data_IF_233227092596
#
_entry.id   IF_233227092596
#
_cell.length_a   1.000
_cell.length_b   1.000
_cell.length_c   1.000
_cell.angle_alpha   90.00
_cell.angle_beta   90.00
_cell.angle_gamma   90.00
#
_symmetry.space_group_name_H-M   'P 1'
#
loop_
_entity.id
_entity.type
_entity.pdbx_description
1 polymer ?
#
# COMPACT_ATOMS: atom_id res chain seq x y z
N UNK A 1 26.75 27.99 21.06
CA UNK A 1 26.80 26.29 20.41
C UNK A 1 26.35 26.29 18.81
N UNK A 2 27.46 25.75 18.49
CA UNK A 2 27.70 24.88 16.95
C UNK A 2 26.34 24.49 16.64
N UNK A 3 25.63 24.32 15.99
CA UNK A 3 24.44 23.71 15.79
C UNK A 3 25.33 22.62 14.53
N UNK A 4 25.13 21.05 15.30
CA UNK A 4 25.42 19.89 14.28
C UNK A 4 25.08 19.98 13.00
N UNK A 5 25.62 19.96 12.04
CA UNK A 5 24.84 19.93 10.79
C UNK A 5 24.15 18.26 10.79
N UNK A 6 23.23 18.10 10.83
CA UNK A 6 22.62 17.00 10.42
C UNK A 6 22.96 16.13 9.33
N UNK A 7 23.67 14.46 9.88
CA UNK A 7 23.84 13.76 8.68
C UNK A 7 23.18 13.82 7.58
N UNK A 8 23.77 13.93 6.07
CA UNK A 8 23.27 13.77 5.15
C UNK A 8 21.80 13.19 4.70
N UNK A 9 21.82 11.50 5.29
CA UNK A 9 20.51 10.85 5.69
C UNK A 9 19.89 11.65 6.46
N UNK A 10 19.75 11.97 7.29
CA UNK A 10 18.76 12.21 8.58
C UNK A 10 17.71 13.45 7.67
N UNK A 11 19.04 14.32 6.81
CA UNK A 11 18.17 15.66 6.31
C UNK A 11 17.65 15.06 5.05
N UNK A 12 17.99 13.67 4.11
CA UNK A 12 17.18 13.72 3.12
C UNK A 12 16.01 12.91 3.81
N UNK A 13 16.10 11.64 4.52
CA UNK A 13 14.78 11.37 5.27
C UNK A 13 13.92 12.44 5.42
N UNK A 14 14.23 13.38 6.40
CA UNK A 14 13.33 14.49 6.83
C UNK A 14 13.04 15.43 5.66
N UNK A 15 13.60 15.03 4.40
CA UNK A 15 13.13 15.97 3.53
C UNK A 15 12.07 14.84 2.67
N UNK A 16 12.47 13.79 2.59
CA UNK A 16 11.75 12.58 1.75
C UNK A 16 10.01 12.82 2.53
N UNK A 17 10.07 12.39 4.30
CA UNK A 17 8.86 12.40 5.00
C UNK A 17 8.00 13.69 4.76
N UNK A 18 8.92 14.93 4.61
CA UNK A 18 7.82 16.22 4.33
C UNK A 18 7.70 15.71 2.82
N UNK A 19 7.63 15.86 2.15
CA UNK A 19 7.31 15.76 0.77
C UNK A 19 6.34 14.62 0.83
N UNK A 20 6.27 13.44 1.30
CA UNK A 20 5.46 12.47 1.50
C UNK A 20 4.15 13.03 1.89
N UNK A 21 4.12 14.13 2.95
CA UNK A 21 3.03 14.73 3.87
C UNK A 21 3.17 16.09 2.70
N UNK A 22 3.73 16.24 1.89
CA UNK A 22 3.28 17.63 0.96
C UNK A 22 2.82 17.10 -0.74
N UNK A 23 2.71 15.69 -0.76
CA UNK A 23 2.51 15.18 -2.00
C UNK A 23 1.07 15.06 -1.95
N UNK A 24 0.56 16.03 -2.11
CA UNK A 24 -0.72 16.26 -2.57
C UNK A 24 -0.33 16.87 -4.33
N UNK A 25 -0.40 16.06 -5.14
CA UNK A 25 -0.30 17.04 -6.99
C UNK A 25 0.91 17.53 -7.28
N UNK A 26 2.00 18.34 -6.88
CA UNK A 26 2.97 19.27 -7.02
C UNK A 26 4.66 18.40 -7.06
N UNK A 27 4.90 17.66 -7.09
CA UNK A 27 6.38 17.53 -7.22
C UNK A 27 7.10 17.22 -8.81
N UNK A 28 7.63 18.27 -9.16
CA UNK A 28 7.92 18.77 -10.66
C UNK A 28 8.96 17.23 -11.51
N UNK A 29 8.87 17.33 -12.52
CA UNK A 29 9.90 16.32 -12.98
C UNK A 29 11.67 16.35 -12.65
N UNK A 30 11.88 17.94 -12.59
CA UNK A 30 13.05 18.23 -12.53
C UNK A 30 13.35 17.74 -11.06
N UNK A 31 12.80 17.72 -9.95
CA UNK A 31 12.70 17.75 -8.54
C UNK A 31 13.28 16.20 -8.83
N UNK A 32 12.25 15.39 -8.80
CA UNK A 32 12.25 14.09 -9.25
C UNK A 32 13.51 13.76 -9.92
N UNK A 33 13.74 14.21 -10.64
CA UNK A 33 15.04 13.40 -11.39
C UNK A 33 16.41 13.70 -10.76
N UNK A 34 16.25 14.83 -10.23
CA UNK A 34 17.77 15.32 -8.70
C UNK A 34 17.50 14.05 -7.97
N UNK A 35 16.43 13.68 -7.51
CA UNK A 35 16.21 12.60 -6.64
C UNK A 35 16.70 11.48 -6.94
N UNK A 36 16.19 10.68 -8.43
CA UNK A 36 17.34 9.85 -8.85
C UNK A 36 18.40 10.00 -8.30
N UNK A 37 19.56 11.28 -9.42
CA UNK A 37 20.31 11.11 -9.39
C UNK A 37 21.13 10.89 -7.96
N UNK A 38 20.53 11.66 -6.68
CA UNK A 38 21.24 11.70 -5.78
C UNK A 38 21.03 10.28 -4.98
N UNK A 39 19.68 9.73 -4.95
CA UNK A 39 19.41 8.04 -4.93
C UNK A 39 20.44 7.32 -5.44
N UNK A 40 20.65 7.29 -6.41
CA UNK A 40 21.64 6.67 -7.68
C UNK A 40 23.36 6.72 -7.06
N UNK A 41 23.39 8.13 -6.16
CA UNK A 41 24.98 8.50 -5.47
C UNK A 41 25.21 7.45 -4.24
N UNK A 42 23.92 7.30 -3.49
CA UNK A 42 23.89 6.68 -2.55
C UNK A 42 24.50 5.45 -2.00
N UNK A 43 23.45 5.06 -3.37
CA UNK A 43 23.79 3.79 -3.46
C UNK A 43 25.28 3.37 -4.31
N UNK A 44 25.93 3.55 -5.32
CA UNK A 44 27.11 3.38 -5.97
C UNK A 44 27.83 3.89 -5.32
N UNK A 45 27.93 4.69 -4.53
CA UNK A 45 29.06 5.18 -3.40
C UNK A 45 29.53 4.41 -2.27
N UNK A 46 28.23 3.33 -1.99
CA UNK A 46 27.92 2.78 -1.25
C UNK A 46 27.70 3.68 0.40
N UNK A 47 27.40 4.58 0.21
CA UNK A 47 26.94 5.73 1.19
C UNK A 47 26.16 5.33 2.75
N UNK A 48 24.93 4.56 1.21
CA UNK A 48 23.68 4.32 1.88
C UNK A 48 22.77 3.66 1.06
N UNK A 49 22.89 2.04 0.45
CA UNK A 49 22.14 1.60 0.07
C UNK A 49 20.87 1.51 0.02
N UNK A 50 20.30 1.40 1.30
CA UNK A 50 19.27 1.10 2.02
C UNK A 50 18.27 2.09 1.79
N UNK A 51 18.69 3.24 2.62
CA UNK A 51 18.23 4.75 1.79
C UNK A 51 18.39 5.04 0.66
N UNK A 52 18.98 4.99 -0.08
CA UNK A 52 18.84 5.00 -1.62
C UNK A 52 17.94 4.47 -2.55
N UNK A 53 17.74 2.50 -2.40
CA UNK A 53 16.63 1.96 -2.68
C UNK A 53 15.06 2.54 -1.83
N UNK A 54 15.12 2.87 -0.86
CA UNK A 54 13.50 3.63 -0.24
C UNK A 54 13.23 4.75 -0.96
N UNK A 55 14.18 5.99 -1.62
CA UNK A 55 14.21 6.68 -1.93
C UNK A 55 13.38 6.49 -3.47
N UNK A 56 14.11 5.65 -4.09
CA UNK A 56 14.07 5.22 -5.33
C UNK A 56 12.47 4.51 -5.49
N UNK A 57 12.03 3.77 -3.99
CA UNK A 57 10.46 3.47 -4.51
C UNK A 57 9.92 4.04 -4.30
N UNK A 58 9.81 5.33 -3.15
CA UNK A 58 9.47 6.53 -3.01
C UNK A 58 8.84 7.24 -4.84
N UNK A 59 9.85 7.45 -5.45
CA UNK A 59 9.90 8.22 -6.56
C UNK A 59 9.22 7.62 -7.83
N UNK A 60 9.29 5.87 -7.73
CA UNK A 60 8.57 5.35 -8.59
C UNK A 60 7.12 5.53 -7.95
N UNK A 61 6.66 5.42 -6.57
CA UNK A 61 5.14 5.97 -6.28
C UNK A 61 5.01 7.16 -6.58
N UNK A 62 5.39 8.29 -6.55
CA UNK A 62 5.05 10.01 -7.29
C UNK A 62 5.13 9.95 -8.85
N UNK A 63 5.90 8.83 -9.58
CA UNK A 63 5.35 8.68 -11.21
C UNK A 63 4.30 8.05 -11.01
N UNK A 64 3.87 6.83 -10.84
CA UNK A 64 3.05 5.78 -10.49
C UNK A 64 3.78 4.90 -11.74
N UNK A 65 5.21 4.52 -11.35
CA UNK A 65 5.70 3.53 -12.33
C UNK A 65 6.22 2.02 -11.52
N UNK A 66 4.82 1.20 -11.58
CA UNK A 66 5.11 0.42 -10.79
C UNK A 66 6.31 -0.63 -11.60
N UNK A 67 6.40 -0.33 -12.55
CA UNK A 67 7.73 -1.17 -13.44
C UNK A 67 9.10 -0.85 -13.01
N UNK A 68 8.92 0.10 -13.01
CA UNK A 68 10.35 0.98 -11.91
C UNK A 68 10.38 0.56 -10.87
N UNK A 69 9.53 0.90 -10.11
CA UNK A 69 9.45 0.31 -8.65
C UNK A 69 9.77 -1.42 -8.59
N UNK A 70 9.31 -2.02 -9.48
CA UNK A 70 9.75 -3.96 -9.66
C UNK A 70 11.13 -3.62 -9.70
N UNK A 71 11.59 -3.03 -10.63
CA UNK A 71 13.09 -2.79 -11.58
C UNK A 71 14.28 -2.64 -10.04
N UNK A 72 13.56 -1.23 -9.62
CA UNK A 72 14.46 -1.26 -8.14
C UNK A 72 14.48 -2.42 -6.76
N UNK A 73 13.33 -2.45 -7.06
CA UNK A 73 13.40 -3.92 -5.59
C UNK A 73 14.42 -5.05 -6.53
N UNK A 74 14.26 -5.46 -7.39
CA UNK A 74 14.91 -6.62 -7.70
C UNK A 74 16.50 -6.04 -8.12
N UNK A 75 16.55 -4.80 -8.14
CA UNK A 75 18.11 -4.39 -8.02
C UNK A 75 18.82 -4.40 -6.74
N UNK A 76 17.73 -4.13 -5.66
CA UNK A 76 18.07 -4.03 -3.97
C UNK A 76 18.33 -5.51 -3.88
N UNK A 77 17.45 -6.46 -3.91
CA UNK A 77 17.47 -7.43 -3.81
C UNK A 77 19.13 -8.30 -4.25
N UNK A 78 19.41 -8.30 -5.55
CA UNK A 78 20.41 -8.42 -6.16
C UNK A 78 21.93 -8.00 -5.58
N UNK A 79 21.76 -6.64 -5.47
CA UNK A 79 22.97 -5.82 -4.75
C UNK A 79 23.26 -6.38 -3.16
N UNK A 80 22.32 -6.84 -2.85
CA UNK A 80 22.48 -7.95 -1.47
C UNK A 80 22.33 -6.95 -0.14
N UNK A 81 20.96 -6.04 -0.54
CA UNK A 81 20.20 -5.09 0.57
C UNK A 81 19.21 -6.50 1.17
N UNK A 82 19.02 -7.48 0.59
CA UNK A 82 17.99 -8.59 1.00
C UNK A 82 17.64 -9.20 2.30
N UNK A 83 18.85 -9.04 3.14
CA UNK A 83 18.62 -9.62 4.41
C UNK A 83 18.11 -8.13 4.96
N UNK A 84 17.66 -6.50 4.78
CA UNK A 84 17.00 -5.91 5.37
C UNK A 84 15.66 -5.45 5.35
N UNK A 85 15.32 -5.98 5.98
CA UNK A 85 13.52 -6.58 6.05
C UNK A 85 12.86 -4.52 5.71
N UNK A 86 13.78 -3.51 5.96
CA UNK A 86 13.19 -2.02 5.30
C UNK A 86 12.42 -2.04 3.93
N UNK A 87 13.41 -3.35 3.02
CA UNK A 87 13.66 -3.25 1.82
C UNK A 87 11.87 -3.38 1.38
N UNK A 88 12.01 -4.59 1.74
CA UNK A 88 10.23 -5.26 1.87
C UNK A 88 9.27 -4.61 2.44
N UNK A 89 9.19 -4.43 3.35
CA UNK A 89 8.28 -2.81 4.15
C UNK A 89 7.90 -2.17 2.91
N UNK A 90 8.81 -1.22 2.58
CA UNK A 90 8.75 -0.29 1.82
C UNK A 90 8.15 -0.28 0.49
N UNK A 91 9.02 -1.62 -0.01
CA UNK A 91 8.08 -2.09 -1.15
C UNK A 91 6.79 -2.40 -1.40
N UNK A 92 6.44 -2.98 -0.08
CA UNK A 92 4.88 -3.57 -0.06
C UNK A 92 4.19 -2.13 -0.03
N UNK A 93 4.27 -1.20 0.97
CA UNK A 93 3.74 -0.02 1.11
C UNK A 93 3.55 0.73 -0.24
N UNK A 94 4.74 0.36 -1.30
CA UNK A 94 4.67 1.24 -2.48
C UNK A 94 3.72 0.64 -3.53
N UNK A 95 3.65 -0.84 -3.34
CA UNK A 95 2.67 -2.05 -4.09
C UNK A 95 0.97 -1.09 -3.75
N UNK A 96 0.91 -1.19 -2.30
CA UNK A 96 0.01 -0.69 -1.95
C UNK A 96 -0.81 1.13 -2.57
N UNK A 97 0.18 1.28 -2.49
CA UNK A 97 0.06 3.10 -2.50
C UNK A 97 -0.38 3.13 -4.18
N UNK A 98 0.06 2.11 -4.94
CA UNK A 98 0.17 2.16 -6.70
C UNK A 98 -1.24 1.17 -7.11
N UNK A 99 -1.99 0.60 -5.83
CA UNK A 99 -2.93 -0.40 -6.03
C UNK A 99 -2.86 -1.78 -6.70
N UNK A 100 -1.33 -2.22 -6.48
CA UNK A 100 -0.80 -3.71 -7.17
C UNK A 100 -0.85 -4.35 -5.68
N UNK A 101 -2.22 -4.34 -5.12
CA UNK A 101 -2.22 -5.56 -3.75
C UNK A 101 -2.19 -7.03 -4.07
N UNK A 102 -2.34 -7.26 -5.38
CA UNK A 102 -2.38 -9.09 -4.99
C UNK A 102 -1.09 -9.72 -6.41
N UNK A 103 -0.63 -8.62 -7.20
CA UNK A 103 0.08 -8.78 -7.88
C UNK A 103 1.34 -9.69 -7.20
N UNK A 104 2.08 -9.30 -6.17
CA UNK A 104 2.98 -9.67 -5.55
C UNK A 104 2.91 -10.35 -4.24
N UNK A 105 1.96 -11.11 -3.83
CA UNK A 105 1.75 -11.69 -2.81
C UNK A 105 2.91 -13.01 -2.03
N UNK A 106 3.66 -13.34 -3.08
CA UNK A 106 4.52 -14.33 -3.16
C UNK A 106 5.65 -13.45 -2.51
N UNK A 107 6.00 -12.00 -2.71
CA UNK A 107 7.53 -11.48 -2.01
C UNK A 107 7.02 -11.44 -0.27
N UNK A 108 5.31 -10.94 -0.33
CA UNK A 108 5.08 -10.87 1.23
C UNK A 108 5.64 -11.92 1.80
N UNK A 109 4.75 -13.46 1.27
CA UNK A 109 4.92 -14.66 2.05
C UNK A 109 6.80 -14.91 1.81
N UNK A 110 7.40 -14.17 1.14
CA UNK A 110 8.94 -14.57 0.76
C UNK A 110 9.38 -13.96 2.41
N UNK A 111 9.35 -12.43 2.50
CA UNK A 111 9.57 -11.60 3.48
C UNK A 111 9.23 -12.33 4.91
N UNK A 112 8.50 -12.89 5.03
CA UNK A 112 7.45 -13.10 6.80
C UNK A 112 8.18 -14.68 6.88
N UNK A 113 8.50 -15.15 6.05
CA UNK A 113 10.04 -16.28 5.95
C UNK A 113 11.02 -16.16 6.06
N UNK A 114 11.54 -15.22 5.62
CA UNK A 114 13.19 -14.71 5.97
C UNK A 114 12.94 -13.87 7.13
N UNK A 115 12.21 -13.02 7.69
CA UNK A 115 12.06 -12.13 8.70
C UNK A 115 10.82 -12.80 9.77
N UNK A 116 10.61 -13.88 9.93
CA UNK A 116 10.19 -14.93 10.90
C UNK A 116 9.91 -14.18 12.21
N UNK A 117 10.86 -13.33 12.71
CA UNK A 117 10.74 -12.86 14.47
C UNK A 117 10.89 -11.02 14.45
N UNK A 118 10.93 -10.01 13.21
CA UNK A 118 10.66 -9.23 12.81
C UNK A 118 8.97 -8.58 13.09
N UNK A 119 9.00 -8.05 14.35
CA UNK A 119 7.41 -7.67 14.33
C UNK A 119 6.97 -6.61 13.85
N UNK A 120 7.64 -5.32 13.11
CA UNK A 120 7.66 -4.62 11.99
C UNK A 120 6.97 -5.61 10.68
N UNK A 121 8.03 -6.46 10.22
CA UNK A 121 7.39 -7.00 8.58
C UNK A 121 6.53 -8.04 9.01
N UNK A 122 6.26 -8.57 10.25
CA UNK A 122 5.00 -9.30 10.25
C UNK A 122 3.78 -8.53 10.42
N UNK A 123 4.10 -7.32 11.02
CA UNK A 123 2.54 -6.24 10.93
C UNK A 123 2.50 -5.76 10.15
N UNK A 124 3.46 -5.19 9.03
CA UNK A 124 3.49 -5.00 7.99
C UNK A 124 2.89 -5.66 6.70
N UNK A 125 3.05 -7.35 6.54
CA UNK A 125 2.66 -8.04 6.20
C UNK A 125 1.45 -8.46 6.86
N UNK A 126 0.51 -8.41 7.45
CA UNK A 126 -0.44 -8.39 8.06
C UNK A 126 -1.49 -7.56 7.63
N UNK A 127 -0.94 -5.90 7.62
CA UNK A 127 -1.67 -5.14 7.14
C UNK A 127 -1.83 -4.80 5.25
N UNK A 128 -0.68 -5.65 4.74
CA UNK A 128 -1.13 -6.21 3.36
C UNK A 128 -1.45 -7.28 2.95
N UNK A 129 -1.93 -8.45 3.97
CA UNK A 129 -2.59 -9.69 3.58
C UNK A 129 -4.11 -9.13 3.47
N UNK A 130 -4.54 -8.39 4.66
CA UNK A 130 -6.21 -7.85 4.77
C UNK A 130 -6.32 -7.17 3.94
N UNK A 131 -5.29 -6.06 3.19
CA UNK A 131 -5.56 -5.15 1.86
C UNK A 131 -5.89 -6.07 0.83
N UNK A 132 -5.08 -7.17 1.00
CA UNK A 132 -5.41 -8.29 -0.45
C UNK A 132 -6.47 -9.05 -0.01
N UNK A 133 -6.99 -9.17 0.91
CA UNK A 133 -8.42 -10.56 0.70
C UNK A 133 -7.89 -11.54 1.46
N UNK A 134 -6.75 -11.82 1.83
CA UNK A 134 -5.59 -12.61 2.15
C UNK A 134 -6.09 -13.35 3.70
N UNK A 135 -7.33 -13.10 4.13
CA UNK A 135 -7.46 -13.18 6.11
C UNK A 135 -6.91 -14.36 6.44
N UNK A 136 -6.98 -15.76 6.23
CA UNK A 136 -6.59 -16.99 6.51
C UNK A 136 -4.86 -16.40 6.79
N UNK A 137 -4.19 -16.46 5.45
CA UNK A 137 -2.86 -15.98 5.86
C UNK A 137 -2.59 -15.16 6.85
N UNK A 138 -3.48 -13.69 6.85
CA UNK A 138 -3.25 -13.26 7.80
C UNK A 138 -3.39 -13.33 9.48
N UNK A 139 -4.13 -14.71 9.03
CA UNK A 139 -4.23 -14.89 10.93
C UNK A 139 -3.58 -15.51 10.84
N UNK A 140 -2.47 -16.36 10.44
CA UNK A 140 -1.75 -17.59 10.65
C UNK A 140 -0.19 -16.27 11.34
N UNK A 141 0.05 -14.77 10.30
CA UNK A 141 0.97 -13.71 10.77
C UNK A 141 0.53 -13.52 12.24
N UNK A 142 -0.87 -13.08 12.41
CA UNK A 142 -1.37 -12.70 13.84
C UNK A 142 -0.70 -13.57 14.94
N UNK A 143 -1.33 -15.32 14.58
CA UNK A 143 -1.04 -16.30 15.30
C UNK A 143 0.90 -16.08 16.07
N UNK A 144 1.63 -15.76 14.75
CA UNK A 144 2.97 -15.74 14.91
C UNK A 144 3.27 -14.52 15.76
N UNK A 145 2.90 -13.52 15.60
CA UNK A 145 2.76 -12.31 16.45
C UNK A 145 2.71 -12.55 17.75
N UNK A 146 1.67 -12.75 17.84
CA UNK A 146 1.25 -12.89 19.38
C UNK A 146 2.32 -14.07 20.17
N UNK A 147 2.63 -15.42 19.33
CA UNK A 147 3.86 -16.07 20.05
C UNK A 147 5.14 -14.85 20.40
N UNK A 148 5.70 -14.27 19.91
CA UNK A 148 6.36 -13.25 19.51
C UNK A 148 6.28 -11.69 20.58
N UNK A 149 4.87 -11.77 21.11
CA UNK A 149 4.28 -10.32 21.32
C UNK A 149 3.16 -10.18 21.93
N UNK A 150 3.10 -11.39 23.15
CA UNK A 150 1.55 -12.08 23.79
C UNK A 150 0.70 -10.91 24.41
N UNK A 151 1.19 -9.39 24.48
CA UNK A 151 0.86 -8.50 25.45
C UNK A 151 0.33 -7.31 24.41
N UNK A 152 0.46 -7.38 22.98
CA UNK A 152 0.28 -6.45 22.21
C UNK A 152 -0.86 -7.23 20.96
N UNK A 153 -2.01 -6.29 21.24
CA UNK A 153 -3.73 -6.68 20.12
C UNK A 153 -3.02 -5.80 19.00
N UNK A 154 -3.17 -6.30 17.81
CA UNK A 154 -3.38 -5.75 16.81
C UNK A 154 -4.84 -4.88 16.12
N UNK A 155 -5.19 -4.30 15.57
CA UNK A 155 -6.54 -3.59 15.40
C UNK A 155 -7.06 -4.45 14.19
N UNK A 156 -6.18 -5.06 13.60
CA UNK A 156 -6.05 -6.28 12.24
C UNK A 156 -6.76 -7.81 12.82
N UNK A 157 -6.65 -8.15 13.97
CA UNK A 157 -7.54 -9.23 14.66
C UNK A 157 -8.71 -8.70 14.51
N UNK A 158 -9.72 -7.83 14.80
CA UNK A 158 -10.97 -7.56 15.06
C UNK A 158 -11.60 -7.99 12.98
N UNK A 159 -10.65 -7.58 12.30
CA UNK A 159 -11.33 -7.70 10.46
C UNK A 159 -11.29 -9.22 10.51
N UNK A 160 -10.30 -10.15 10.51
CA UNK A 160 -9.90 -11.67 10.51
C UNK A 160 -10.80 -12.30 11.08
N UNK A 161 -11.14 -11.90 12.44
CA UNK A 161 -12.23 -12.79 13.09
C UNK A 161 -13.41 -12.52 12.50
N UNK A 162 -13.87 -11.58 12.01
CA UNK A 162 -15.21 -10.73 10.97
C UNK A 162 -15.57 -11.85 9.55
N UNK A 163 -13.96 -12.05 9.33
CA UNK A 163 -14.31 -12.28 7.94
C UNK A 163 -14.44 -13.82 8.01
N UNK A 164 -13.65 -14.37 9.04
CA UNK A 164 -13.91 -15.92 9.35
C UNK A 164 -15.53 -16.39 9.76
N UNK A 165 -15.29 -15.13 11.12
CA UNK A 165 -17.26 -15.48 11.70
C UNK A 165 -18.10 -15.20 10.63
N UNK A 166 -18.00 -14.44 9.17
CA UNK A 166 -19.09 -14.40 8.28
C UNK A 166 -18.78 -15.75 6.60
N UNK A 167 -17.54 -16.27 7.26
CA UNK A 167 -17.14 -17.44 6.20
C UNK A 167 -16.48 -16.32 4.78
N UNK A 168 -16.37 -15.10 4.60
CA UNK A 168 -16.09 -14.77 3.27
C UNK A 168 -15.45 -15.19 2.59
N UNK A 169 -15.02 -15.44 1.65
CA UNK A 169 -14.66 -16.12 0.42
C UNK A 169 -13.53 -15.44 -0.17
N UNK A 170 -12.33 -15.46 0.38
CA UNK A 170 -11.06 -14.95 0.35
C UNK A 170 -11.25 -14.97 -1.70
N UNK A 171 -11.82 -15.91 -2.29
CA UNK A 171 -11.17 -15.55 -3.70
C UNK A 171 -12.28 -14.68 -4.24
N UNK A 172 -13.40 -14.46 -3.66
CA UNK A 172 -14.31 -13.34 -4.30
C UNK A 172 -14.12 -11.86 -3.80
N UNK A 173 -13.30 -11.90 -2.70
CA UNK A 173 -12.80 -10.90 -2.11
C UNK A 173 -12.02 -10.36 -3.20
N UNK A 174 -10.60 -10.96 -3.54
CA UNK A 174 -9.97 -11.12 -4.04
C UNK A 174 -9.91 -10.47 -5.82
N UNK A 175 -11.37 -11.22 -6.14
CA UNK A 175 -11.32 -10.98 -7.38
C UNK A 175 -12.56 -9.81 -7.58
N UNK A 176 -12.47 -9.09 -6.47
CA UNK A 176 -13.73 -7.99 -6.24
C UNK A 176 -12.38 -6.50 -6.05
N UNK A 177 -10.98 -6.76 -5.36
CA UNK A 177 -10.31 -6.17 -5.26
C UNK A 177 -9.73 -6.18 -6.68
N UNK A 178 -9.02 -7.00 -7.57
CA UNK A 178 -9.00 -7.14 -9.06
C UNK A 178 -9.62 -6.12 -9.87
N UNK A 179 -11.05 -6.35 -9.95
CA UNK A 179 -11.81 -5.77 -11.02
C UNK A 179 -11.83 -4.14 -10.50
N UNK A 180 -11.57 -4.05 -9.08
CA UNK A 180 -11.82 -2.63 -8.43
C UNK A 180 -10.37 -1.93 -9.54
N UNK A 181 -9.10 -2.39 -9.03
CA UNK A 181 -7.80 -2.19 -9.44
C UNK A 181 -7.88 -2.34 -10.64
N UNK A 182 -8.75 -2.98 -11.31
CA UNK A 182 -8.25 -3.29 -12.85
C UNK A 182 -9.26 -1.85 -13.63
N UNK A 183 -10.28 -1.60 -12.99
CA UNK A 183 -11.16 0.00 -13.57
C UNK A 183 -10.39 1.31 -12.94
N UNK A 184 -9.20 0.78 -12.05
CA UNK A 184 -8.72 2.57 -11.89
C UNK A 184 -7.27 2.66 -12.16
N UNK A 185 -6.98 1.06 -12.76
CA UNK A 185 -5.46 1.66 -13.51
C UNK A 185 -6.00 1.42 -15.14
N UNK A 186 -7.05 1.80 -15.20
CA UNK A 186 -7.65 2.08 -16.68
C UNK A 186 -7.85 3.46 -17.14
N UNK A 187 -7.96 4.48 -16.10
CA UNK A 187 -7.87 5.73 -15.86
C UNK A 187 -6.92 6.97 -16.73
N UNK A 188 -7.06 7.29 -17.62
CA UNK A 188 -5.68 7.56 -18.52
C UNK A 188 -5.52 8.82 -18.01
N UNK A 189 -5.50 9.35 -16.79
CA UNK A 189 -4.83 10.32 -15.36
C UNK A 189 -3.89 9.81 -14.71
N UNK A 190 -2.93 8.83 -14.88
CA UNK A 190 -2.41 8.27 -13.69
C UNK A 190 -1.63 9.13 -12.67
N UNK A 191 -1.44 10.47 -12.51
CA UNK A 191 -1.09 11.95 -12.09
C UNK A 191 -1.39 12.04 -10.77
N UNK A 192 -3.22 11.92 -10.50
CA UNK A 192 -3.86 12.05 -9.41
C UNK A 192 -4.13 11.10 -8.26
N UNK A 193 -4.15 10.10 -8.47
CA UNK A 193 -4.95 8.71 -7.70
C UNK A 193 -4.28 8.12 -6.57
N UNK A 194 -4.72 8.61 -5.22
CA UNK A 194 -3.67 7.85 -4.12
C UNK A 194 -4.62 7.08 -3.69
N UNK A 195 -4.09 5.89 -4.25
CA UNK A 195 -4.89 4.60 -3.82
C UNK A 195 -4.52 3.92 -2.30
N UNK A 196 -5.21 4.90 -1.32
CA UNK A 196 -5.28 4.50 0.10
C UNK A 196 -6.52 3.25 0.67
N UNK A 197 -5.78 2.06 0.64
CA UNK A 197 -7.04 1.07 1.24
C UNK A 197 -6.56 0.61 2.78
N UNK A 198 -8.24 1.38 3.71
CA UNK A 198 -8.21 0.75 4.39
C UNK A 198 -9.17 -0.21 4.85
N UNK A 199 -9.19 -0.98 5.55
CA UNK A 199 -10.35 -2.28 6.49
C UNK A 199 -10.74 -1.12 7.18
N UNK A 200 -11.71 -1.49 7.35
CA UNK A 200 -12.72 -1.02 8.44
C UNK A 200 -14.03 -1.31 8.88
N UNK A 201 -14.23 -2.29 10.29
CA UNK A 201 -15.22 -2.86 10.70
C UNK A 201 -16.32 -1.57 10.44
N UNK A 202 -17.60 -1.76 10.14
CA UNK A 202 -18.82 -0.84 10.29
C UNK A 202 -19.70 -1.72 11.23
N UNK A 203 -20.48 -1.56 11.93
CA UNK A 203 -21.49 -2.05 12.89
C UNK A 203 -22.10 -0.36 13.44
N UNK A 204 -23.89 -1.20 11.75
CA UNK A 204 -25.26 -0.24 12.28
C UNK A 204 -25.90 -1.33 13.38
N UNK A 205 -27.18 -0.48 13.34
CA UNK A 205 -28.07 -1.29 14.38
C UNK A 205 -28.88 -2.62 13.44
N UNK A 206 -28.22 -2.90 12.70
CA UNK A 206 -28.78 -4.38 11.93
C UNK A 206 -27.72 -4.80 11.02
N UNK A 207 -26.60 -4.40 10.35
CA UNK A 207 -25.51 -4.94 10.00
C UNK A 207 -24.02 -4.91 10.68
N UNK A 208 -23.08 -5.23 9.87
CA UNK A 208 -21.69 -5.42 10.21
C UNK A 208 -20.72 -5.03 8.84
N UNK A 209 -20.61 -4.44 8.24
CA UNK A 209 -19.44 -4.76 7.05
C UNK A 209 -18.31 -4.32 7.38
N UNK A 210 -17.22 -4.92 6.31
CA UNK A 210 -16.00 -4.70 6.00
C UNK A 210 -15.88 -3.86 4.98
N UNK A 211 -15.20 -2.29 5.30
CA UNK A 211 -15.27 -1.34 4.22
C UNK A 211 -13.79 -1.64 3.22
N UNK A 212 -13.61 -1.66 2.27
CA UNK A 212 -12.17 -1.23 1.62
C UNK A 212 -12.24 0.20 0.91
N UNK A 213 -12.01 1.11 0.98
CA UNK A 213 -11.76 2.20 0.79
C UNK A 213 -10.70 2.08 -0.20
N UNK A 214 -11.21 3.34 -1.15
CA UNK A 214 -9.98 3.71 -2.42
C UNK A 214 -10.22 4.65 -2.62
N UNK A 215 -9.13 6.02 -1.57
CA UNK A 215 -9.06 7.21 -1.61
C UNK A 215 -8.24 7.91 -3.47
N UNK A 216 -9.09 8.54 -3.97
CA UNK A 216 -8.79 9.53 -5.01
C UNK A 216 -8.60 10.79 -4.81
N UNK A 217 -7.69 11.87 -5.16
CA UNK A 217 -7.14 12.87 -5.12
C UNK A 217 -7.46 13.22 -6.46
N UNK A 218 -7.59 14.97 -6.11
CA UNK A 218 -7.97 15.87 -7.80
C UNK A 218 -9.25 15.38 -8.87
N UNK A 219 -10.01 14.50 -8.70
CA UNK A 219 -10.62 13.41 -9.39
C UNK A 219 -11.59 14.61 -9.70
N UNK A 220 -11.88 15.06 -11.07
CA UNK A 220 -13.39 15.36 -11.23
C UNK A 220 -14.64 14.88 -11.14
N UNK A 221 -16.11 15.16 -10.45
CA UNK A 221 -16.85 15.01 -10.65
C UNK A 221 -17.69 13.85 -11.58
N UNK A 222 -16.90 14.50 -13.14
CA UNK A 222 -17.88 13.45 -13.79
C UNK A 222 -16.19 12.14 -14.21
N UNK A 223 -15.16 12.41 -14.37
CA UNK A 223 -14.12 11.18 -14.16
C UNK A 223 -14.98 10.26 -12.62
N UNK A 224 -15.27 10.48 -11.77
CA UNK A 224 -16.01 9.95 -10.50
C UNK A 224 -16.93 9.33 -10.87
N UNK A 225 -18.09 9.72 -11.79
CA UNK A 225 -18.88 9.43 -12.33
C UNK A 225 -18.55 7.85 -12.95
N UNK A 226 -17.93 8.42 -14.17
CA UNK A 226 -17.20 7.38 -15.04
C UNK A 226 -17.25 6.18 -14.70
N UNK A 227 -16.19 6.55 -13.66
CA UNK A 227 -15.51 4.87 -12.80
C UNK A 227 -16.53 3.99 -11.89
N UNK A 228 -17.51 4.99 -11.37
CA UNK A 228 -18.30 4.18 -10.94
C UNK A 228 -19.58 3.19 -11.51
N UNK A 229 -19.95 4.25 -12.90
CA UNK A 229 -20.44 3.13 -14.07
C UNK A 229 -19.80 2.16 -14.25
N UNK A 230 -18.18 2.08 -14.93
CA UNK A 230 -17.37 1.10 -14.91
C UNK A 230 -17.22 0.17 -13.92
N UNK A 231 -17.23 0.46 -12.80
CA UNK A 231 -17.13 -0.78 -11.47
C UNK A 231 -18.28 -1.32 -11.57
N UNK A 232 -19.58 -0.45 -11.47
CA UNK A 232 -20.93 -1.27 -11.55
C UNK A 232 -21.08 -2.12 -12.69
N UNK A 233 -20.44 -1.85 -13.85
CA UNK A 233 -20.88 -3.32 -15.40
C UNK A 233 -19.85 -4.04 -15.27
N UNK A 234 -18.57 -3.66 -14.56
CA UNK A 234 -17.55 -4.88 -14.09
C UNK A 234 -18.11 -6.06 -13.01
N UNK A 235 -18.90 -5.40 -11.95
CA UNK A 235 -19.05 -6.08 -11.03
C UNK A 235 -20.46 -6.70 -11.63
N UNK A 236 -21.24 -6.27 -11.82
CA UNK A 236 -22.70 -6.66 -12.46
C UNK A 236 -22.17 -8.05 -13.71
N UNK A 237 -21.68 -7.64 -14.76
CA UNK A 237 -20.52 -9.03 -15.45
C UNK A 237 -20.31 -10.52 -14.27
N UNK A 238 -20.02 -10.09 -13.08
CA UNK A 238 -19.69 -10.97 -11.86
C UNK A 238 -20.79 -11.68 -11.34
N UNK A 239 -20.74 -13.06 -11.58
CA UNK A 239 -21.87 -13.67 -10.28
C UNK A 239 -21.06 -13.81 -9.51
N UNK A 240 -21.06 -12.71 -8.72
CA UNK A 240 -20.33 -12.91 -6.46
C UNK A 240 -21.82 -13.97 -6.28
N UNK A 241 -21.65 -14.82 -4.65
CA UNK A 241 -22.37 -15.28 -4.17
C UNK A 241 -23.27 -14.67 -4.00
N UNK A 242 -24.54 -14.44 -3.15
CA UNK A 242 -25.15 -13.41 -2.29
C UNK A 242 -24.75 -13.49 -0.76
N UNK A 243 -23.99 -13.76 -0.76
CA UNK A 243 -23.40 -14.26 1.03
C UNK A 243 -22.02 -12.88 1.10
N UNK A 244 -21.71 -12.78 -0.24
CA UNK A 244 -20.63 -11.66 -0.53
C UNK A 244 -21.90 -10.32 -1.04
N UNK A 245 -22.59 -9.74 -0.14
CA UNK A 245 -23.70 -9.05 -0.48
C UNK A 245 -22.43 -7.56 -0.51
N UNK A 246 -21.93 -7.04 -1.81
CA UNK A 246 -21.35 -6.37 -1.84
C UNK A 246 -22.12 -4.89 -2.00
N UNK A 247 -22.12 -3.94 -0.82
CA UNK A 247 -22.27 -2.40 -0.91
C UNK A 247 -21.15 -1.56 -1.67
N UNK A 248 -21.87 -0.60 -2.69
CA UNK A 248 -20.69 0.24 -3.22
C UNK A 248 -20.87 1.40 -2.88
N UNK A 249 -20.47 2.57 -2.13
CA UNK A 249 -20.35 3.85 -1.65
C UNK A 249 -19.55 4.43 -2.27
N UNK A 250 -20.20 5.40 -3.25
CA UNK A 250 -18.86 6.59 -3.62
C UNK A 250 -19.22 7.69 -3.32
N UNK A 251 -18.39 8.70 -1.65
CA UNK A 251 -18.43 9.45 -1.21
C UNK A 251 -17.42 10.49 -2.16
N UNK A 252 -18.01 11.71 -2.18
CA UNK A 252 -17.12 13.01 -3.17
C UNK A 252 -17.20 14.52 -1.75
N UNK A 253 -15.66 13.77 -1.53
CA UNK A 253 -15.59 14.50 -0.32
C UNK A 253 -15.17 16.40 -0.69
N UNK A 254 -15.66 17.27 -0.41
CA UNK A 254 -15.13 18.52 -0.59
C UNK A 254 -13.93 18.63 0.95
N UNK A 255 -11.97 18.73 0.52
CA UNK A 255 -11.89 18.88 1.90
C UNK A 255 -10.95 19.96 1.31
N UNK A 256 -10.78 20.98 1.71
CA UNK A 256 -10.19 22.03 1.96
C UNK A 256 -8.89 21.39 2.86
N UNK A 257 -7.77 21.18 2.19
CA UNK A 257 -6.97 20.70 2.69
C UNK A 257 -6.16 22.14 3.63
N UNK A 258 -6.14 22.50 4.80
CA UNK A 258 -5.71 23.61 5.72
C UNK A 258 -4.22 23.04 5.82
N UNK A 259 -3.08 23.70 5.36
CA UNK A 259 -1.55 23.52 4.81
C UNK A 259 -1.40 24.18 6.13
#
# INVERSE_FOLDING_TARGET
>A
MKLQALPKTEKLTKEINHLIERAGATTDEVTLARWVKEAQQLIDNGIDQIGGYILLFAIAVFRRDVRQLKKNYQQAITKGVSDNPFIYINYFNSLINLGYISADFDIVLAASKIFLNNLKVISESIDYAISAGQYQFAQELIENFHKLSPNNQLPEEEMVAFAQKRNLNEAEIQKYISIAMEVFHHLQNPAKIIIEMRGEIFADEESEWIQLGIWIDNISVEELADITFNLCDALAEENFSLETTSQFLVSYHLWERTL
#
